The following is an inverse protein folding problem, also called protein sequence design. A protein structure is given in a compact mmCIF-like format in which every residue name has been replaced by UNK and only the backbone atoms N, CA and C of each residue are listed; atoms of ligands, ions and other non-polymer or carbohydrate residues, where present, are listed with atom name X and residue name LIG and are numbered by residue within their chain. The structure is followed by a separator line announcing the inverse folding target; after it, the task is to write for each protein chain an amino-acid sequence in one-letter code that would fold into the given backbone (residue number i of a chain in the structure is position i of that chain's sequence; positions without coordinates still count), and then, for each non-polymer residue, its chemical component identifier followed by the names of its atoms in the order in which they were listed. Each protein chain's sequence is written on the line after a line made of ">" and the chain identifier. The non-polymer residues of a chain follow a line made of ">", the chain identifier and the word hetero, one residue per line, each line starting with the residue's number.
data_IF_536541601222
#
_entry.id   IF_536541601222
#
_cell.length_a   1.000
_cell.length_b   1.000
_cell.length_c   1.000
_cell.angle_alpha   90.00
_cell.angle_beta   90.00
_cell.angle_gamma   90.00
#
_symmetry.space_group_name_H-M   'P 1'
#
loop_
_entity.id
_entity.type
_entity.pdbx_description
1 polymer ?
#
# COMPACT_ATOMS: atom_id res chain seq x y z
N UNK A 1 -48.47 -50.05 -50.02
CA UNK A 1 -47.21 -49.82 -49.39
C UNK A 1 -45.78 -49.56 -50.02
N UNK A 2 -45.03 -48.57 -50.08
CA UNK A 2 -44.40 -48.71 -50.63
C UNK A 2 -43.68 -46.95 -50.58
N UNK A 3 -42.78 -46.69 -50.50
CA UNK A 3 -41.72 -45.37 -49.45
C UNK A 3 -40.93 -44.93 -50.53
N UNK A 4 -41.06 -43.63 -50.46
CA UNK A 4 -40.33 -42.54 -51.37
C UNK A 4 -39.87 -42.26 -50.24
N UNK A 5 -38.47 -41.97 -50.59
CA UNK A 5 -37.01 -41.86 -49.27
C UNK A 5 -36.88 -40.24 -49.74
N UNK A 6 -37.02 -39.38 -48.26
CA UNK A 6 -36.59 -37.84 -48.63
C UNK A 6 -35.56 -37.99 -47.68
N UNK A 7 -34.28 -37.47 -48.41
CA UNK A 7 -33.25 -37.12 -48.13
C UNK A 7 -33.17 -35.86 -47.44
N UNK A 8 -32.85 -36.13 -45.76
CA UNK A 8 -32.33 -35.29 -44.87
C UNK A 8 -30.61 -35.31 -45.06
N UNK A 9 -30.31 -33.82 -45.39
CA UNK A 9 -29.09 -33.30 -45.97
C UNK A 9 -28.76 -33.25 -43.88
N UNK A 10 -27.82 -33.90 -43.60
CA UNK A 10 -27.33 -33.53 -42.09
C UNK A 10 -26.55 -32.46 -42.30
N UNK A 11 -26.62 -31.44 -41.34
CA UNK A 11 -25.25 -30.60 -40.94
C UNK A 11 -24.98 -30.88 -40.14
N UNK A 12 -23.52 -30.60 -40.46
CA UNK A 12 -22.33 -31.40 -39.86
C UNK A 12 -21.95 -30.34 -38.78
N UNK A 13 -21.88 -30.62 -37.61
CA UNK A 13 -21.66 -29.64 -36.36
C UNK A 13 -20.46 -28.63 -36.73
N UNK A 14 -20.73 -27.23 -36.59
CA UNK A 14 -19.51 -26.08 -36.84
C UNK A 14 -18.67 -26.18 -35.72
N UNK A 15 -17.12 -26.49 -36.03
CA UNK A 15 -16.46 -26.71 -34.86
C UNK A 15 -16.51 -24.95 -34.05
N UNK A 16 -16.59 -24.92 -33.41
CA UNK A 16 -16.28 -23.95 -32.44
C UNK A 16 -15.11 -23.80 -32.36
N UNK A 17 -14.51 -22.56 -33.46
CA UNK A 17 -12.89 -22.00 -33.22
C UNK A 17 -13.32 -21.84 -31.70
N UNK A 18 -12.08 -22.77 -31.09
CA UNK A 18 -11.25 -21.87 -29.34
C UNK A 18 -10.82 -20.70 -30.31
N UNK A 19 -10.37 -19.88 -30.54
CA UNK A 19 -10.16 -18.27 -30.23
C UNK A 19 -9.60 -18.69 -29.45
N UNK A 20 -7.75 -18.74 -29.29
CA UNK A 20 -6.81 -18.77 -28.34
C UNK A 20 -7.63 -16.87 -27.23
N UNK A 21 -7.59 -17.43 -25.72
CA UNK A 21 -8.34 -16.13 -25.10
C UNK A 21 -6.80 -15.27 -25.51
N UNK A 22 -7.35 -14.27 -25.87
CA UNK A 22 -5.74 -13.22 -25.93
C UNK A 22 -5.57 -12.83 -24.50
N UNK A 23 -4.54 -13.32 -23.75
CA UNK A 23 -4.07 -13.04 -22.44
C UNK A 23 -4.02 -11.67 -22.81
N UNK A 24 -4.27 -10.82 -21.81
CA UNK A 24 -3.74 -9.35 -21.83
C UNK A 24 -2.41 -9.01 -21.52
N UNK A 25 -1.69 -8.18 -22.41
CA UNK A 25 -0.12 -8.12 -22.26
C UNK A 25 0.43 -7.66 -20.35
N UNK A 26 -0.66 -6.92 -20.00
CA UNK A 26 -0.57 -7.12 -18.17
C UNK A 26 -0.20 -8.07 -17.38
N UNK A 27 -0.81 -9.51 -17.93
CA UNK A 27 -0.99 -11.05 -17.34
C UNK A 27 0.16 -11.74 -17.86
N UNK A 28 0.90 -11.22 -19.40
CA UNK A 28 1.77 -12.48 -20.14
C UNK A 28 2.79 -11.99 -19.35
N UNK A 29 3.88 -11.84 -19.01
CA UNK A 29 5.17 -11.39 -18.33
C UNK A 29 5.34 -11.14 -17.12
N UNK A 30 4.88 -12.13 -15.82
CA UNK A 30 5.25 -12.04 -14.79
C UNK A 30 6.24 -12.81 -13.99
N UNK A 31 7.20 -12.14 -14.13
CA UNK A 31 8.30 -12.60 -13.07
C UNK A 31 7.33 -12.85 -11.67
N UNK A 32 7.11 -14.11 -11.39
CA UNK A 32 6.43 -14.71 -10.20
C UNK A 32 7.61 -15.24 -8.85
N UNK A 33 8.88 -15.19 -9.51
CA UNK A 33 9.66 -15.73 -8.17
C UNK A 33 10.86 -14.54 -7.14
N UNK A 34 10.37 -14.54 -6.61
CA UNK A 34 11.02 -13.61 -5.61
C UNK A 34 12.85 -14.27 -5.56
N UNK A 35 13.44 -13.45 -6.37
CA UNK A 35 14.86 -13.74 -5.82
C UNK A 35 15.41 -12.95 -5.45
N UNK A 36 16.72 -12.75 -4.10
CA UNK A 36 17.56 -12.13 -4.08
C UNK A 36 18.19 -11.20 -4.97
N UNK A 37 18.13 -10.27 -5.17
CA UNK A 37 19.00 -9.51 -6.06
C UNK A 37 19.45 -8.48 -5.90
N UNK A 38 21.05 -7.87 -6.19
CA UNK A 38 21.80 -6.39 -6.50
C UNK A 38 20.88 -5.87 -7.54
N UNK A 39 19.74 -4.88 -7.24
CA UNK A 39 19.02 -3.70 -8.58
C UNK A 39 20.40 -3.60 -10.21
N UNK A 40 21.46 -3.55 -9.37
CA UNK A 40 22.42 -3.00 -10.41
C UNK A 40 22.84 -4.37 -11.46
N UNK A 41 22.37 -5.59 -11.08
CA UNK A 41 22.62 -6.76 -11.66
C UNK A 41 21.93 -7.19 -12.39
N UNK A 42 20.18 -6.41 -12.39
CA UNK A 42 19.13 -6.40 -13.14
C UNK A 42 18.64 -5.54 -14.10
N UNK A 43 18.38 -6.16 -15.04
CA UNK A 43 17.75 -5.02 -16.67
C UNK A 43 16.62 -4.39 -16.00
N UNK A 44 17.14 -3.36 -15.36
CA UNK A 44 15.36 -2.18 -14.62
C UNK A 44 14.89 -1.76 -15.84
N UNK A 45 15.21 -1.83 -17.05
CA UNK A 45 14.11 -1.06 -18.11
C UNK A 45 13.32 -2.36 -18.33
N UNK A 46 13.21 -3.57 -17.66
CA UNK A 46 12.16 -4.31 -18.20
C UNK A 46 11.30 -4.46 -16.54
N UNK A 47 10.19 -5.62 -17.10
CA UNK A 47 9.67 -5.77 -15.25
C UNK A 47 10.34 -6.72 -15.22
N UNK A 48 10.47 -6.61 -13.58
CA UNK A 48 10.88 -7.44 -12.61
C UNK A 48 10.80 -7.45 -11.02
N UNK A 49 10.10 -8.66 -10.42
CA UNK A 49 10.11 -8.99 -9.33
C UNK A 49 11.09 -9.65 -8.65
N UNK A 50 11.68 -8.57 -7.49
CA UNK A 50 12.92 -9.34 -7.03
C UNK A 50 12.96 -8.72 -5.55
N UNK A 51 13.34 -9.44 -4.65
CA UNK A 51 13.75 -9.08 -3.40
C UNK A 51 15.68 -8.11 -3.16
N UNK A 52 15.25 -6.85 -3.16
CA UNK A 52 16.91 -6.01 -2.78
C UNK A 52 17.19 -5.84 -1.44
N UNK A 53 18.26 -6.79 -1.22
CA UNK A 53 19.02 -6.83 -0.04
C UNK A 53 20.10 -5.85 0.19
N UNK A 54 20.42 -4.83 -0.92
CA UNK A 54 21.51 -4.11 -0.61
C UNK A 54 21.20 -2.65 -0.11
N UNK A 55 21.68 -2.61 1.07
CA UNK A 55 21.18 -1.69 1.72
C UNK A 55 21.64 0.08 1.52
N UNK A 56 22.20 0.25 0.61
CA UNK A 56 22.59 1.37 0.05
C UNK A 56 22.27 1.38 -1.61
N UNK A 57 21.32 0.99 -1.73
CA UNK A 57 20.73 0.84 -3.40
C UNK A 57 19.92 2.05 -3.41
N UNK A 58 19.89 2.52 -4.73
CA UNK A 58 18.97 3.66 -4.67
C UNK A 58 17.53 3.65 -4.76
N UNK A 59 17.15 2.56 -4.96
CA UNK A 59 15.28 1.97 -3.97
C UNK A 59 15.34 2.13 -2.49
N UNK A 60 16.61 1.97 -1.56
CA UNK A 60 16.38 2.34 -0.86
C UNK A 60 16.39 3.70 -0.24
N UNK A 61 17.64 4.12 -0.87
CA UNK A 61 17.41 5.99 -1.03
C UNK A 61 16.40 6.39 -1.81
N UNK A 62 15.81 6.07 -2.33
CA UNK A 62 13.81 6.01 -2.83
C UNK A 62 12.85 6.31 -1.84
N UNK A 63 12.99 4.89 -1.30
CA UNK A 63 11.77 4.61 -0.11
C UNK A 63 12.16 5.79 1.23
N UNK A 64 13.38 5.78 1.31
CA UNK A 64 14.08 6.92 2.59
C UNK A 64 13.72 8.42 2.12
N UNK A 65 13.49 8.69 1.12
CA UNK A 65 13.76 9.94 0.84
C UNK A 65 12.60 10.28 0.21
N UNK A 66 11.76 9.21 -0.32
CA UNK A 66 10.51 9.85 -0.22
C UNK A 66 9.21 11.14 -0.09
N UNK A 67 8.97 11.86 -1.08
CA UNK A 67 7.86 12.62 -0.28
C UNK A 67 7.02 13.45 -1.33
N UNK A 68 5.89 13.55 -0.53
CA UNK A 68 4.25 13.78 -1.29
C UNK A 68 4.41 14.76 -2.41
N UNK A 69 4.22 13.88 -3.57
CA UNK A 69 4.21 14.94 -4.72
C UNK A 69 2.93 16.33 -4.50
N UNK A 70 3.10 16.95 -5.99
CA UNK A 70 1.55 18.05 -5.93
C UNK A 70 0.04 17.75 -5.22
N UNK A 71 -0.06 16.61 -6.13
CA UNK A 71 -1.28 15.85 -6.07
C UNK A 71 -1.53 15.25 -4.36
N UNK A 72 -0.70 14.52 -3.62
CA UNK A 72 -0.81 13.99 -2.34
C UNK A 72 -1.11 15.60 -1.66
N UNK A 73 -0.22 16.75 -2.07
CA UNK A 73 -0.57 17.35 -1.27
C UNK A 73 -1.47 18.76 -1.21
N UNK A 74 -2.13 18.80 -2.65
CA UNK A 74 -3.08 19.10 -2.95
C UNK A 74 -4.28 18.53 -2.09
N UNK A 75 -4.36 17.06 -2.06
CA UNK A 75 -5.43 16.05 -1.38
C UNK A 75 -5.33 16.36 -0.08
N UNK A 76 -3.93 16.40 0.50
CA UNK A 76 -3.72 16.70 1.87
C UNK A 76 -4.66 17.94 2.21
N UNK A 77 -4.31 19.12 1.70
CA UNK A 77 -5.05 20.52 1.89
C UNK A 77 -6.41 20.84 1.71
N UNK A 78 -6.80 19.77 0.94
CA UNK A 78 -8.42 19.46 0.43
C UNK A 78 -9.15 19.23 2.27
N UNK A 79 -8.52 18.04 2.64
CA UNK A 79 -8.93 17.16 3.60
C UNK A 79 -8.53 17.86 5.14
N UNK A 80 -7.52 18.61 5.29
CA UNK A 80 -7.34 19.41 6.62
C UNK A 80 -8.15 20.79 6.41
N UNK A 81 -8.96 21.80 5.46
CA UNK A 81 -9.80 22.19 4.93
C UNK A 81 -10.94 22.08 4.98
N UNK A 82 -11.92 20.60 4.48
CA UNK A 82 -12.90 20.27 5.30
C UNK A 82 -13.19 19.70 6.01
N UNK A 83 -12.15 19.08 7.07
CA UNK A 83 -12.34 18.88 8.81
C UNK A 83 -12.31 20.15 9.28
N UNK A 84 -11.61 21.57 9.04
CA UNK A 84 -11.33 22.57 9.87
C UNK A 84 -12.54 23.71 10.07
N UNK A 85 -13.31 22.99 9.06
CA UNK A 85 -14.72 23.82 9.17
C UNK A 85 -15.47 23.80 9.77
N UNK A 86 -15.53 22.52 10.66
CA UNK A 86 -16.15 22.11 11.55
C UNK A 86 -15.43 21.84 12.97
N UNK A 87 -13.72 21.88 12.86
CA UNK A 87 -12.95 21.07 13.73
C UNK A 87 -11.58 22.18 13.48
N UNK A 88 -11.75 22.88 14.54
CA UNK A 88 -10.58 23.55 14.76
C UNK A 88 -9.23 22.77 15.40
N UNK A 89 -8.62 22.65 14.25
CA UNK A 89 -6.76 22.14 14.55
C UNK A 89 -6.42 22.24 15.86
N UNK A 90 -5.95 21.01 16.88
CA UNK A 90 -5.14 21.54 17.76
C UNK A 90 -3.49 20.95 17.75
N UNK A 91 -2.92 21.98 18.51
CA UNK A 91 -1.32 21.43 18.35
C UNK A 91 -0.81 20.17 19.28
N UNK A 92 -0.19 19.45 19.26
CA UNK A 92 0.27 18.76 20.07
C UNK A 92 1.91 18.27 19.88
N UNK A 93 2.65 18.53 21.29
CA UNK A 93 3.98 18.10 21.35
C UNK A 93 4.25 16.58 21.80
N UNK A 94 4.67 16.08 20.28
CA UNK A 94 5.22 14.85 19.69
C UNK A 94 6.18 14.62 20.47
N UNK A 95 6.89 15.63 21.36
CA UNK A 95 8.47 14.85 21.80
C UNK A 95 9.54 14.64 21.18
N UNK A 96 10.33 13.62 20.97
CA UNK A 96 10.98 12.39 20.26
C UNK A 96 10.15 11.38 19.37
N UNK A 97 9.08 11.23 19.77
CA UNK A 97 8.60 10.18 18.99
C UNK A 97 8.75 10.40 16.87
N UNK A 98 8.96 9.13 16.51
CA UNK A 98 9.12 9.47 15.30
C UNK A 98 7.79 9.82 14.26
N UNK A 99 7.88 10.46 13.51
CA UNK A 99 6.94 11.28 12.98
C UNK A 99 6.78 10.76 11.51
N UNK A 100 7.78 10.33 10.83
CA UNK A 100 7.40 9.53 9.51
C UNK A 100 7.65 7.65 9.93
N UNK A 101 6.41 6.96 9.54
CA UNK A 101 6.73 5.14 9.32
C UNK A 101 5.84 4.88 7.98
N UNK A 102 6.88 3.85 7.68
CA UNK A 102 6.53 3.34 6.61
C UNK A 102 5.58 2.24 7.06
N UNK A 103 4.77 1.45 5.69
CA UNK A 103 4.35 0.14 6.09
C UNK A 103 4.97 -1.20 5.72
N UNK A 104 4.84 -2.30 6.68
CA UNK A 104 5.75 -3.43 6.66
C UNK A 104 4.69 -4.67 5.88
N UNK A 105 4.94 -5.63 5.06
CA UNK A 105 4.34 -7.09 5.13
C UNK A 105 5.19 -7.95 5.67
N UNK A 106 4.27 -8.92 5.59
CA UNK A 106 4.43 -10.47 6.05
C UNK A 106 5.00 -11.26 4.94
N UNK A 107 6.14 -11.65 4.92
CA UNK A 107 6.55 -12.64 3.76
C UNK A 107 7.33 -13.90 3.85
N UNK A 108 6.65 -15.03 4.41
CA UNK A 108 7.69 -16.46 4.89
C UNK A 108 7.88 -16.43 6.15
N UNK A 109 7.46 -15.40 7.27
CA UNK A 109 7.40 -15.08 8.80
C UNK A 109 8.24 -14.31 8.83
N UNK A 110 9.05 -13.31 7.70
CA UNK A 110 9.61 -11.99 8.39
C UNK A 110 8.79 -10.64 7.60
N UNK A 111 9.14 -9.63 8.05
CA UNK A 111 8.89 -8.65 7.54
C UNK A 111 9.92 -7.92 6.70
N UNK A 112 8.94 -7.28 5.44
CA UNK A 112 9.29 -6.75 4.23
C UNK A 112 8.93 -5.39 4.12
N UNK A 113 9.64 -4.35 3.30
CA UNK A 113 9.12 -3.44 2.75
C UNK A 113 8.41 -4.07 1.21
N UNK A 114 6.92 -3.60 0.71
CA UNK A 114 6.70 -3.66 -0.51
C UNK A 114 6.39 -2.79 -1.53
N UNK A 115 8.16 -2.52 -2.54
CA UNK A 115 7.48 -1.09 -3.32
C UNK A 115 6.75 -1.47 -4.52
N UNK A 116 5.60 -1.05 -4.66
CA UNK A 116 4.79 -1.10 -5.58
C UNK A 116 5.28 -1.03 -6.89
N UNK A 117 4.30 -1.39 -8.19
CA UNK A 117 4.42 -0.78 -9.29
C UNK A 117 4.11 0.49 -10.29
N UNK A 118 3.27 0.83 -9.26
CA UNK A 118 2.73 1.92 -9.27
C UNK A 118 2.56 2.60 -8.14
N UNK A 119 2.39 4.31 -7.42
CA UNK A 119 2.19 4.86 -6.79
C UNK A 119 3.39 4.41 -5.68
N UNK A 120 2.82 4.33 -4.16
CA UNK A 120 3.94 4.54 -3.48
C UNK A 120 4.02 3.42 -2.44
N UNK A 121 4.93 2.95 -1.76
CA UNK A 121 4.69 1.84 -0.46
C UNK A 121 3.77 3.06 0.94
N UNK A 122 2.63 2.15 1.38
CA UNK A 122 2.00 3.31 2.05
C UNK A 122 2.91 3.62 3.59
N UNK A 123 2.74 4.70 3.67
CA UNK A 123 3.38 5.87 4.88
C UNK A 123 2.14 6.55 5.70
N UNK A 124 3.09 6.93 6.82
CA UNK A 124 1.99 7.52 7.68
C UNK A 124 3.04 8.67 7.98
N UNK A 125 2.29 10.37 8.12
CA UNK A 125 3.13 11.19 8.86
C UNK A 125 2.21 11.74 10.00
N UNK A 126 3.21 11.59 11.24
CA UNK A 126 2.45 11.99 12.22
C UNK A 126 2.61 13.61 12.25
N UNK A 127 2.30 14.75 12.16
CA UNK A 127 2.32 15.97 12.27
C UNK A 127 1.83 16.91 13.98
N UNK A 128 2.00 17.79 14.08
CA UNK A 128 1.76 18.50 15.00
C UNK A 128 0.16 18.72 15.31
N UNK A 129 -0.71 18.85 14.45
CA UNK A 129 -1.91 19.09 14.11
C UNK A 129 -2.58 17.81 13.36
N UNK A 130 -2.19 17.00 12.81
CA UNK A 130 -2.98 16.39 11.77
C UNK A 130 -1.88 14.55 11.57
N UNK A 131 -2.61 13.76 11.19
CA UNK A 131 -1.81 12.51 10.84
C UNK A 131 -2.38 12.50 9.36
N UNK A 132 -1.38 12.10 8.61
CA UNK A 132 -1.63 12.44 7.22
C UNK A 132 -0.95 10.65 6.63
N UNK A 133 -1.78 10.60 5.65
CA UNK A 133 -1.64 8.99 5.41
C UNK A 133 -1.56 9.00 3.52
N UNK A 134 -0.58 8.45 3.25
CA UNK A 134 0.34 8.19 1.81
C UNK A 134 -0.58 6.55 1.87
N UNK A 135 -1.58 6.26 1.14
CA UNK A 135 -1.60 5.13 0.31
C UNK A 135 -0.95 5.11 -0.83
N UNK A 136 -1.69 3.58 -1.18
CA UNK A 136 -0.81 3.91 -2.54
C UNK A 136 -0.70 4.61 -3.77
N UNK A 137 -1.56 4.59 -3.86
CA UNK A 137 -2.69 5.76 -5.22
C UNK A 137 -2.65 7.43 -4.57
N UNK A 138 -3.05 6.92 -3.50
CA UNK A 138 -3.93 8.61 -2.53
C UNK A 138 -3.58 8.76 -1.54
N UNK A 139 -3.46 10.41 -1.20
CA UNK A 139 -3.37 10.79 0.13
C UNK A 139 -4.52 11.06 0.88
N UNK A 140 -3.98 11.35 2.28
CA UNK A 140 -5.82 11.69 2.86
C UNK A 140 -5.02 12.51 4.17
N UNK A 141 -5.42 13.47 4.97
CA UNK A 141 -5.00 13.36 6.51
C UNK A 141 -6.73 14.10 7.44
N UNK A 142 -6.26 13.37 8.35
CA UNK A 142 -7.12 13.32 9.64
C UNK A 142 -6.27 14.66 10.83
N UNK A 143 -7.32 15.24 11.20
CA UNK A 143 -6.87 16.42 12.36
C UNK A 143 -6.77 15.49 13.60
N UNK A 144 -5.52 15.95 14.45
CA UNK A 144 -5.83 15.64 16.04
C UNK A 144 -6.66 16.38 16.52
N UNK A 145 -7.29 15.65 17.49
CA UNK A 145 -8.55 16.29 18.55
C UNK A 145 -7.69 15.90 19.84
N UNK A 146 -7.11 15.26 19.97
CA UNK A 146 -6.82 14.56 21.36
C UNK A 146 -5.39 13.67 21.21
N UNK A 147 -4.90 14.24 22.06
CA UNK A 147 -3.12 13.12 22.39
C UNK A 147 -3.69 12.52 23.33
N UNK A 148 -3.91 10.85 23.39
CA UNK A 148 -4.28 10.30 24.35
C UNK A 148 -3.36 9.51 25.21
N UNK A 149 -2.45 9.05 24.21
CA UNK A 149 -1.01 8.79 24.95
C UNK A 149 -0.16 8.93 24.27
N UNK A 150 1.27 9.11 24.80
CA UNK A 150 2.40 9.37 24.33
C UNK A 150 3.46 9.11 25.04
N UNK A 151 4.58 7.81 24.55
CA UNK A 151 5.26 7.55 25.14
C UNK A 151 6.70 7.41 23.80
N UNK A 152 7.92 6.79 24.05
CA UNK A 152 9.05 7.08 23.27
C UNK A 152 8.53 6.53 22.05
N UNK A 153 7.97 5.12 22.16
CA UNK A 153 7.63 3.94 20.76
C UNK A 153 6.11 3.65 20.84
N UNK A 154 5.35 4.39 21.33
CA UNK A 154 3.81 3.82 21.67
C UNK A 154 3.09 5.83 21.44
N UNK A 155 1.95 5.60 20.59
CA UNK A 155 1.14 7.04 20.63
C UNK A 155 -0.38 6.42 20.46
N UNK A 156 -1.49 7.21 21.14
CA UNK A 156 -2.43 6.89 20.88
C UNK A 156 -3.01 8.64 20.91
N UNK A 157 -3.72 8.72 19.24
CA UNK A 157 -4.70 9.63 18.93
C UNK A 157 -5.86 9.73 18.67
N UNK A 158 -7.06 10.47 19.25
CA UNK A 158 -8.07 10.48 18.53
C UNK A 158 -7.96 11.67 17.67
N UNK A 159 -8.87 11.18 16.48
CA UNK A 159 -8.79 12.23 15.28
C UNK A 159 -9.99 12.72 14.84
N UNK A 160 -9.98 13.27 13.91
CA UNK A 160 -11.62 14.33 13.06
C UNK A 160 -11.22 14.08 11.70
N UNK A 161 -11.98 13.57 11.05
CA UNK A 161 -12.18 12.93 9.50
C UNK A 161 -13.00 13.47 9.13
N UNK A 162 -13.50 13.30 7.74
CA UNK A 162 -15.04 13.81 6.90
C UNK A 162 -15.75 13.16 7.08
N UNK A 163 -17.25 13.17 6.56
CA UNK A 163 -18.31 12.67 6.52
C UNK A 163 -18.21 11.60 5.79
N UNK A 164 -17.40 11.35 4.26
CA UNK A 164 -16.83 10.29 3.36
C UNK A 164 -16.38 9.34 3.69
N UNK A 165 -15.82 9.67 4.62
CA UNK A 165 -14.81 8.29 5.23
C UNK A 165 -15.50 7.75 6.58
N UNK A 166 -16.44 8.47 7.51
CA UNK A 166 -17.49 8.08 8.69
C UNK A 166 -18.24 8.81 8.96
N UNK A 167 -19.62 8.24 9.04
CA UNK A 167 -20.80 8.81 9.81
C UNK A 167 -20.45 9.62 10.91
N UNK A 168 -19.86 9.19 11.99
CA UNK A 168 -19.09 9.83 13.14
C UNK A 168 -18.01 10.74 13.50
N UNK A 169 -17.69 11.40 12.04
CA UNK A 169 -16.49 12.23 11.77
C UNK A 169 -15.02 12.15 12.78
N UNK A 170 -15.15 11.01 13.47
CA UNK A 170 -14.05 10.42 14.60
C UNK A 170 -13.57 9.35 14.31
N UNK A 171 -12.15 9.43 14.31
CA UNK A 171 -11.42 8.22 13.96
C UNK A 171 -10.47 8.14 14.98
N UNK A 172 -9.64 6.89 15.50
CA UNK A 172 -9.00 7.04 16.36
C UNK A 172 -7.96 6.15 15.80
N UNK A 173 -6.55 6.53 16.02
CA UNK A 173 -5.02 5.75 15.53
C UNK A 173 -4.04 5.68 16.90
N UNK A 174 -3.64 3.95 16.87
CA UNK A 174 -2.14 3.95 17.64
C UNK A 174 -1.26 3.00 17.19
N UNK A 175 -0.24 3.68 17.50
CA UNK A 175 0.75 3.05 17.13
C UNK A 175 1.69 1.97 18.58
N UNK A 176 1.76 1.36 18.76
CA UNK A 176 2.04 0.40 19.76
C UNK A 176 3.23 -0.51 19.05
N UNK A 177 4.30 -0.77 20.04
CA UNK A 177 5.22 -1.86 19.71
C UNK A 177 4.91 -3.00 19.80
N UNK A 178 5.39 -3.79 19.07
CA UNK A 178 5.51 -5.26 19.01
C UNK A 178 6.59 -5.98 20.02
N UNK A 179 6.25 -7.63 19.96
CA UNK A 179 7.63 -8.32 20.63
C UNK A 179 8.55 -8.61 19.35
N UNK A 180 8.42 -7.91 18.04
CA UNK A 180 9.63 -8.17 16.99
C UNK A 180 10.35 -6.59 16.98
N UNK A 181 11.33 -6.25 17.15
CA UNK A 181 12.54 -5.21 17.12
C UNK A 181 12.22 -4.12 15.86
N UNK A 182 12.26 -3.40 16.27
CA UNK A 182 11.65 -2.10 15.25
C UNK A 182 10.44 -2.70 14.48
N UNK A 183 9.40 -3.34 14.60
CA UNK A 183 8.05 -3.42 14.43
C UNK A 183 7.07 -3.25 15.31
N UNK A 184 5.97 -2.16 14.65
CA UNK A 184 4.94 -1.95 15.19
C UNK A 184 3.49 -2.17 14.69
N UNK A 185 2.61 -2.26 15.23
CA UNK A 185 1.22 -2.21 14.91
C UNK A 185 0.49 -1.44 15.13
N UNK A 186 -0.08 -0.73 13.89
CA UNK A 186 -0.76 0.55 13.52
C UNK A 186 -2.09 -0.14 13.51
N UNK A 187 -2.77 0.68 14.39
CA UNK A 187 -4.34 0.36 14.23
C UNK A 187 -4.96 1.96 13.85
N UNK A 188 -5.93 1.66 13.26
CA UNK A 188 -6.22 2.84 12.30
C UNK A 188 -8.07 2.20 12.47
N UNK A 189 -8.89 2.86 13.31
CA UNK A 189 -10.54 2.42 13.77
C UNK A 189 -11.60 4.02 13.84
N UNK A 190 -12.04 3.69 12.92
CA UNK A 190 -13.46 4.33 12.76
C UNK A 190 -14.65 3.50 12.75
N UNK A 191 -15.89 3.98 13.45
CA UNK A 191 -16.76 3.14 13.54
C UNK A 191 -16.98 2.20 14.11
N UNK A 192 -17.12 0.82 13.02
CA UNK A 192 -16.92 -0.28 13.32
C UNK A 192 -15.88 -0.83 12.37
N UNK A 193 -15.29 -0.20 11.84
CA UNK A 193 -14.19 -0.28 10.54
C UNK A 193 -12.40 -0.64 11.79
N UNK A 194 -11.98 -1.51 11.71
CA UNK A 194 -10.87 -1.22 12.17
C UNK A 194 -9.73 -1.84 10.96
N UNK A 195 -8.69 -0.68 10.82
CA UNK A 195 -7.66 -1.91 10.03
C UNK A 195 -6.45 -1.72 10.62
N UNK A 196 -5.93 -2.57 10.75
CA UNK A 196 -4.16 -2.98 11.59
C UNK A 196 -3.82 -3.22 10.28
N UNK A 197 -1.86 -2.79 10.11
CA UNK A 197 -1.03 -2.91 9.49
C UNK A 197 0.42 -3.25 10.65
N UNK A 198 1.01 -3.90 10.29
CA UNK A 198 2.89 -3.56 11.09
C UNK A 198 3.70 -2.22 9.48
N UNK A 199 4.24 -1.54 10.99
CA UNK A 199 4.74 -0.23 10.32
C UNK A 199 6.23 -0.60 11.21
N UNK A 200 6.95 0.23 10.76
CA UNK A 200 8.28 0.42 11.00
C UNK A 200 8.50 2.31 11.17
N UNK A 201 9.72 2.75 11.98
CA UNK A 201 9.85 4.54 11.25
C UNK A 201 10.78 4.45 9.95
N UNK A 202 11.16 5.09 9.27
CA UNK A 202 11.96 6.10 8.69
C UNK A 202 12.80 5.19 8.39
N UNK A 203 13.77 5.73 9.40
CA UNK A 203 14.93 5.82 9.79
C UNK A 203 14.98 4.71 10.25
N UNK A 204 14.32 3.85 9.91
CA UNK A 204 15.05 2.27 10.50
C UNK A 204 14.74 1.14 9.31
N UNK A 205 14.22 1.46 7.80
CA UNK A 205 14.05 1.60 6.91
C UNK A 205 15.00 0.47 6.33
N UNK A 206 16.33 1.00 6.55
CA UNK A 206 17.54 -0.35 6.08
C UNK A 206 17.93 -1.71 7.12
N UNK A 207 16.89 -1.66 7.81
CA UNK A 207 16.93 -3.18 8.77
C UNK A 207 15.89 -4.06 8.15
N UNK A 208 15.08 -4.07 7.03
CA UNK A 208 14.32 -4.20 6.17
C UNK A 208 14.71 -5.11 4.96
N UNK A 209 14.16 -5.48 4.10
CA UNK A 209 14.00 -5.99 3.05
C UNK A 209 13.17 -5.38 2.17
N UNK A 210 13.37 -5.62 0.75
CA UNK A 210 12.53 -4.90 0.17
C UNK A 210 12.12 -5.56 -1.28
N UNK A 211 10.78 -5.90 -1.20
CA UNK A 211 10.77 -6.61 -2.55
C UNK A 211 9.74 -5.09 -3.41
N UNK A 212 10.55 -5.49 -4.55
CA UNK A 212 10.28 -4.27 -5.81
C UNK A 212 9.52 -4.78 -6.86
N UNK A 213 8.49 -4.63 -6.99
CA UNK A 213 7.65 -4.88 -8.62
C UNK A 213 7.93 -3.85 -9.50
N UNK A 214 9.43 -3.65 -10.01
CA UNK A 214 9.84 -2.79 -10.97
C UNK A 214 8.99 -2.95 -12.60
N UNK A 215 8.56 -1.80 -12.53
CA UNK A 215 7.64 -1.42 -14.24
C UNK A 215 7.75 0.00 -14.45
N UNK A 216 8.73 -0.29 -15.44
CA UNK A 216 9.43 1.00 -16.19
C UNK A 216 8.37 1.67 -17.46
N UNK A 217 7.67 0.50 -18.20
CA UNK A 217 6.97 1.28 -18.82
C UNK A 217 5.78 0.87 -19.40
N UNK A 218 4.83 -0.03 -18.05
CA UNK A 218 3.75 -0.15 -18.01
C UNK A 218 2.82 -0.73 -17.09
N UNK A 219 1.80 -0.48 -16.32
CA UNK A 219 1.26 -0.97 -14.97
C UNK A 219 1.41 -2.82 -14.81
N UNK A 220 1.84 -3.15 -14.14
CA UNK A 220 1.88 -4.74 -14.01
C UNK A 220 1.06 -5.27 -12.43
N UNK A 221 0.51 -6.00 -12.22
CA UNK A 221 0.00 -6.66 -11.46
C UNK A 221 0.78 -6.28 -9.86
N UNK A 222 -0.04 -6.03 -8.77
CA UNK A 222 0.91 -6.38 -7.43
C UNK A 222 1.32 -7.68 -7.31
N UNK A 223 2.31 -7.96 -6.55
CA UNK A 223 2.63 -8.80 -5.76
C UNK A 223 1.52 -8.94 -4.57
N UNK A 224 1.00 -10.14 -4.59
CA UNK A 224 -0.28 -10.98 -3.62
C UNK A 224 0.50 -11.87 -2.84
N UNK A 225 1.49 -12.39 -2.99
CA UNK A 225 1.86 -13.77 -2.34
C UNK A 225 2.55 -13.45 -0.97
N UNK A 226 2.09 -12.28 0.05
CA UNK A 226 2.35 -12.06 1.07
C UNK A 226 1.55 -12.87 2.13
N UNK A 227 2.01 -13.15 3.61
CA UNK A 227 1.22 -13.66 4.29
C UNK A 227 0.33 -12.90 4.96
N UNK A 228 -1.02 -13.65 5.09
CA UNK A 228 -2.30 -13.09 5.20
C UNK A 228 -2.22 -12.77 7.12
N UNK A 229 -2.24 -11.45 7.35
CA UNK A 229 -2.41 -10.63 8.67
C UNK A 229 -3.53 -11.54 9.38
#
# INVERSE_FOLDING_TARGET
>A
MGILISCKQKKEPKQAENKPTEIPAWKIDLDTILERNNPKSLDLTKHQLFIDTTRNSEIYEKVINWKPNRMDNDAISYYEKEISKKHKPKKVYLKRFPRYWISLKKLNNEFVIYEPCDGNTPSYEINENSVLFFHQLEADADLISELKKLRENEIALKLNTIPQKTESEKAELTIKPTEFKNVYELTYSFDKVVSKQYVTPNNKVSEFDIIVNNCPTMKRMEFNGFDKD
#
